data_IF_512701073472
#
_entry.id   IF_512701073472
#
_cell.length_a   1.000
_cell.length_b   1.000
_cell.length_c   1.000
_cell.angle_alpha   90.00
_cell.angle_beta   90.00
_cell.angle_gamma   90.00
#
_symmetry.space_group_name_H-M   'P 1'
#
loop_
_entity.id
_entity.type
_entity.pdbx_description
1 polymer ?
#
# COMPACT_ATOMS: atom_id res chain seq x y z
N UNK A 1 7.39 -18.97 8.16
CA UNK A 1 8.09 -20.03 7.88
C UNK A 1 7.55 -21.59 8.90
N UNK A 2 6.26 -21.81 8.86
CA UNK A 2 6.14 -23.50 9.58
C UNK A 2 5.47 -24.17 7.90
N UNK A 3 6.20 -24.65 7.67
CA UNK A 3 5.69 -25.48 6.45
C UNK A 3 4.07 -26.29 6.43
N UNK A 4 3.55 -25.23 6.84
CA UNK A 4 1.97 -25.83 7.26
C UNK A 4 1.18 -25.05 5.27
N UNK A 5 1.76 -24.50 4.82
CA UNK A 5 1.53 -23.70 3.57
C UNK A 5 2.05 -24.33 2.89
N UNK A 6 1.77 -24.95 1.33
CA UNK A 6 3.03 -25.06 -0.06
C UNK A 6 2.70 -23.61 -0.78
N UNK A 7 4.07 -23.51 -1.14
CA UNK A 7 4.34 -21.69 -1.49
C UNK A 7 3.48 -22.01 -3.08
N UNK A 8 2.44 -22.57 -3.78
CA UNK A 8 1.34 -22.25 -4.61
C UNK A 8 0.11 -21.98 -3.94
N UNK A 9 -0.33 -22.40 -2.75
CA UNK A 9 -1.37 -21.60 -1.97
C UNK A 9 -0.71 -19.84 -1.50
N UNK A 10 0.36 -19.91 -1.25
CA UNK A 10 1.03 -19.23 -0.10
C UNK A 10 0.59 -17.64 -1.78
N UNK A 11 1.15 -18.21 -3.25
CA UNK A 11 1.19 -17.34 -4.43
C UNK A 11 -0.48 -16.83 -4.67
N UNK A 12 -1.18 -18.03 -4.43
CA UNK A 12 -2.85 -18.31 -5.16
C UNK A 12 -3.80 -17.17 -4.24
N UNK A 13 -3.39 -17.23 -2.73
CA UNK A 13 -3.28 -16.57 -1.54
C UNK A 13 -3.02 -14.66 -1.66
N UNK A 14 -2.15 -14.50 -2.25
CA UNK A 14 -1.62 -13.23 -2.71
C UNK A 14 -2.31 -12.75 -3.40
N UNK A 15 -2.31 -13.38 -4.98
CA UNK A 15 -2.75 -13.06 -5.79
C UNK A 15 -4.14 -13.00 -5.83
N UNK A 16 -5.39 -13.73 -5.43
CA UNK A 16 -6.40 -13.44 -5.09
C UNK A 16 -5.99 -12.14 -4.45
N UNK A 17 -6.12 -12.14 -2.90
CA UNK A 17 -5.97 -11.01 -2.19
C UNK A 17 -5.85 -9.25 -2.98
N UNK A 18 -4.43 -9.58 -3.66
CA UNK A 18 -4.07 -8.27 -4.53
C UNK A 18 -5.34 -7.88 -5.67
N UNK A 19 -5.74 -8.71 -6.05
CA UNK A 19 -6.84 -8.78 -7.38
C UNK A 19 -8.25 -8.25 -6.50
N UNK A 20 -8.27 -8.61 -5.53
CA UNK A 20 -9.76 -8.09 -4.76
C UNK A 20 -9.77 -6.65 -4.15
N UNK A 21 -8.35 -6.25 -3.62
CA UNK A 21 -8.16 -4.94 -3.62
C UNK A 21 -7.79 -4.06 -4.27
N UNK A 22 -7.43 -4.47 -5.38
CA UNK A 22 -7.36 -3.14 -6.64
C UNK A 22 -8.67 -3.55 -7.22
N UNK A 23 -9.86 -4.45 -7.30
CA UNK A 23 -10.98 -4.34 -7.57
C UNK A 23 -12.09 -2.95 -6.69
N UNK A 24 -11.96 -3.51 -5.06
CA UNK A 24 -12.13 -2.36 -4.09
C UNK A 24 -11.68 -1.09 -4.17
N UNK A 25 -10.26 -1.09 -4.82
CA UNK A 25 -9.55 0.14 -4.88
C UNK A 25 -10.51 1.16 -5.74
N UNK A 26 -10.33 0.15 -7.09
CA UNK A 26 -11.00 0.85 -8.29
C UNK A 26 -12.50 1.42 -7.84
N UNK A 27 -13.50 0.67 -7.51
CA UNK A 27 -14.58 1.03 -6.91
C UNK A 27 -15.07 2.29 -6.22
N UNK A 28 -13.91 2.11 -4.97
CA UNK A 28 -13.96 3.25 -4.38
C UNK A 28 -13.46 4.64 -4.99
N UNK A 29 -12.59 4.77 -5.54
CA UNK A 29 -12.09 5.65 -6.13
C UNK A 29 -12.83 5.99 -7.28
N UNK A 30 -13.62 5.22 -8.14
CA UNK A 30 -14.58 5.66 -9.06
C UNK A 30 -15.67 6.51 -8.96
N UNK A 31 -16.29 5.33 -7.30
CA UNK A 31 -17.18 6.45 -6.90
C UNK A 31 -17.35 7.47 -6.20
N UNK A 32 -16.19 7.90 -5.71
CA UNK A 32 -15.75 9.06 -4.82
C UNK A 32 -15.81 10.18 -6.06
N UNK A 33 -14.74 9.79 -6.76
CA UNK A 33 -14.08 10.31 -7.71
C UNK A 33 -15.05 10.85 -8.57
N UNK A 34 -15.76 9.78 -9.54
CA UNK A 34 -16.44 10.19 -11.05
C UNK A 34 -18.20 10.34 -11.08
N UNK A 35 -18.29 9.34 -9.45
CA UNK A 35 -19.93 9.24 -9.80
C UNK A 35 -20.38 10.47 -8.35
N UNK A 36 -19.77 10.15 -7.42
CA UNK A 36 -19.96 11.34 -6.28
C UNK A 36 -19.63 12.97 -6.65
N UNK A 37 -18.26 12.74 -6.87
CA UNK A 37 -17.37 13.84 -7.19
C UNK A 37 -17.22 14.76 -6.47
N UNK A 38 -17.04 14.15 -4.69
CA UNK A 38 -16.23 15.04 -3.62
C UNK A 38 -15.01 15.00 -3.67
N UNK A 39 -13.85 14.81 -4.78
CA UNK A 39 -12.96 14.90 -4.84
C UNK A 39 -12.43 15.47 -6.35
N UNK A 40 -13.53 15.60 -6.50
CA UNK A 40 -13.81 16.97 -7.98
C UNK A 40 -13.40 17.91 -8.21
N UNK A 41 -13.43 18.72 -6.70
CA UNK A 41 -13.26 20.45 -6.56
C UNK A 41 -12.05 20.82 -5.96
N UNK A 42 -11.45 21.39 -5.72
CA UNK A 42 -10.53 22.01 -4.72
C UNK A 42 -11.34 22.62 -3.30
N UNK A 43 -10.15 22.45 -2.44
CA UNK A 43 -8.67 22.12 -2.76
C UNK A 43 -8.36 20.50 -2.68
N UNK A 44 -9.03 19.76 -3.04
CA UNK A 44 -8.71 18.20 -3.06
C UNK A 44 -8.62 17.60 -4.17
N UNK A 45 -9.33 18.34 -5.08
CA UNK A 45 -8.99 17.58 -6.35
C UNK A 45 -7.35 18.44 -6.94
N UNK A 46 -6.98 19.45 -6.66
CA UNK A 46 -5.37 20.22 -6.58
C UNK A 46 -4.57 19.28 -5.60
N UNK A 47 -5.30 18.72 -4.42
CA UNK A 47 -3.81 17.92 -3.49
C UNK A 47 -3.76 16.34 -4.25
N UNK A 48 -4.97 16.06 -4.57
CA UNK A 48 -5.15 14.74 -5.35
C UNK A 48 -4.52 14.39 -6.75
N UNK A 49 -3.99 15.44 -7.23
CA UNK A 49 -3.44 15.64 -8.59
C UNK A 49 -2.07 15.53 -7.92
N UNK A 50 -1.66 16.63 -7.66
CA UNK A 50 0.09 17.40 -7.17
C UNK A 50 0.62 15.71 -6.26
N UNK A 51 -0.18 15.19 -5.53
CA UNK A 51 0.09 13.93 -4.87
C UNK A 51 0.59 12.71 -6.08
N UNK A 52 -0.52 12.43 -6.84
CA UNK A 52 -0.25 11.61 -7.14
C UNK A 52 0.69 11.51 -8.85
N UNK A 53 0.65 12.79 -9.36
CA UNK A 53 1.63 13.05 -9.92
C UNK A 53 3.36 12.90 -9.63
N UNK A 54 3.58 13.32 -8.05
CA UNK A 54 4.40 13.23 -7.63
C UNK A 54 4.92 11.64 -7.32
N UNK A 55 3.92 10.67 -7.01
CA UNK A 55 3.96 9.23 -7.19
C UNK A 55 4.24 8.70 -8.25
N UNK A 56 3.72 9.16 -9.30
CA UNK A 56 4.05 8.70 -10.94
C UNK A 56 5.99 9.31 -11.22
N UNK A 57 6.03 10.36 -11.11
CA UNK A 57 7.23 11.16 -11.09
C UNK A 57 8.26 10.85 -10.43
N UNK A 58 8.76 9.17 -10.33
CA UNK A 58 10.02 9.17 -9.67
C UNK A 58 10.50 7.52 -10.34
N UNK A 59 12.05 7.83 -10.12
CA UNK A 59 12.15 6.75 -10.52
C UNK A 59 12.24 4.87 -10.00
N UNK A 60 12.38 4.28 -10.73
CA UNK A 60 11.77 2.93 -10.36
C UNK A 60 12.64 2.54 -9.16
N UNK A 61 14.00 2.86 -8.81
CA UNK A 61 14.78 2.39 -7.34
C UNK A 61 14.09 3.13 -6.56
N UNK A 62 13.74 4.37 -6.54
CA UNK A 62 13.23 5.15 -5.66
C UNK A 62 11.82 4.72 -4.96
N UNK A 63 10.72 4.47 -5.76
CA UNK A 63 9.56 3.98 -5.29
C UNK A 63 9.93 2.85 -5.15
N UNK A 64 10.67 1.73 -5.22
CA UNK A 64 10.94 0.66 -5.25
C UNK A 64 11.37 0.87 -3.53
N UNK A 65 12.64 1.44 -3.07
CA UNK A 65 12.71 1.58 -1.35
C UNK A 65 11.81 2.26 -0.60
N UNK A 66 11.20 2.73 -1.26
CA UNK A 66 10.13 3.58 -0.27
C UNK A 66 8.94 2.64 -0.28
N UNK A 67 9.00 1.33 -0.73
CA UNK A 67 7.55 0.66 -1.07
C UNK A 67 8.71 -0.66 0.14
N UNK A 68 9.42 -1.01 0.13
CA UNK A 68 9.96 -1.86 1.50
C UNK A 68 9.83 -1.05 2.78
N UNK A 69 10.25 0.60 2.67
CA UNK A 69 10.01 1.00 3.95
C UNK A 69 8.57 0.88 4.42
N UNK A 70 7.85 1.41 3.31
CA UNK A 70 6.04 1.63 3.84
C UNK A 70 5.85 -0.11 4.57
N UNK A 71 5.79 -1.15 3.95
CA UNK A 71 5.42 -2.71 4.12
C UNK A 71 6.15 -3.31 5.36
N UNK A 72 7.20 -2.54 5.78
CA UNK A 72 8.30 -2.57 7.38
C UNK A 72 7.51 -2.15 8.33
N UNK A 73 6.75 -1.23 7.98
CA UNK A 73 6.14 -0.18 9.43
C UNK A 73 4.61 -0.84 9.27
N UNK A 74 4.22 -0.87 7.77
CA UNK A 74 2.78 -1.73 7.91
C UNK A 74 3.05 -3.55 8.96
N UNK A 75 3.57 -3.94 8.26
CA UNK A 75 4.37 -5.54 9.37
C UNK A 75 4.27 -5.39 10.63
N UNK A 76 5.10 -4.39 10.88
CA UNK A 76 5.23 -3.89 12.47
C UNK A 76 3.61 -3.58 12.97
N UNK A 77 3.05 -2.97 12.32
CA UNK A 77 1.42 -2.29 12.87
C UNK A 77 0.79 -3.24 13.00
N UNK A 78 0.99 -4.59 12.33
CA UNK A 78 0.43 -5.65 12.19
C UNK A 78 0.64 -6.82 13.55
N UNK A 79 2.23 -6.70 13.79
CA UNK A 79 2.74 -7.30 14.64
C UNK A 79 2.30 -6.41 16.12
N UNK A 80 2.37 -5.47 16.00
CA UNK A 80 2.21 -4.84 17.02
C UNK A 80 0.25 -5.05 17.66
N UNK A 81 -0.26 -4.77 16.36
CA UNK A 81 -1.45 -4.99 16.72
C UNK A 81 -2.11 -6.22 17.20
N UNK A 82 -1.32 -7.38 16.51
CA UNK A 82 -2.06 -8.45 17.48
C UNK A 82 -1.05 -9.12 19.05
N UNK A 83 0.09 -8.19 19.24
CA UNK A 83 1.15 -8.07 20.92
C UNK A 83 -0.29 -7.40 21.36
N UNK A 84 -1.00 -6.85 21.48
CA UNK A 84 -1.70 -6.00 22.78
C UNK A 84 -2.93 -6.91 22.46
N UNK A 85 -3.45 -6.76 24.08
CA UNK A 85 -4.15 -7.20 24.92
C UNK A 85 -5.53 -6.42 25.06
N UNK A 86 -5.59 -5.05 24.66
CA UNK A 86 -6.98 -4.54 24.33
C UNK A 86 -6.95 -3.42 23.63
N UNK A 87 -8.06 -3.17 22.98
CA UNK A 87 -8.50 -2.51 21.99
C UNK A 87 -7.71 -1.39 21.92
N UNK A 88 -7.42 -0.37 22.86
CA UNK A 88 -6.58 1.10 22.58
C UNK A 88 -5.50 0.70 22.08
N UNK A 89 -4.69 -0.41 23.22
CA UNK A 89 -3.37 -1.26 22.57
C UNK A 89 -2.94 -1.48 20.51
N UNK A 90 -3.95 -2.21 20.63
CA UNK A 90 -4.29 -2.50 18.93
C UNK A 90 -4.60 -1.31 17.93
N UNK A 91 -5.28 -0.35 18.54
CA UNK A 91 -6.01 0.53 18.07
C UNK A 91 -3.99 1.62 17.98
N UNK A 92 -3.65 2.02 18.90
CA UNK A 92 -2.64 2.75 18.77
C UNK A 92 -1.47 1.96 18.08
N UNK A 93 -1.50 0.87 18.61
CA UNK A 93 -0.25 0.17 18.16
C UNK A 93 0.10 0.01 16.21
N UNK A 94 -1.50 -0.13 15.71
CA UNK A 94 -1.48 0.36 14.40
C UNK A 94 -1.11 1.43 13.79
N UNK A 95 -1.72 2.48 14.44
CA UNK A 95 -1.89 3.92 13.80
C UNK A 95 -0.89 4.69 13.94
N UNK A 96 0.49 4.19 15.09
CA UNK A 96 1.60 4.91 14.84
C UNK A 96 2.30 4.33 13.64
N UNK A 97 2.88 3.12 13.52
CA UNK A 97 3.28 3.00 12.07
C UNK A 97 2.77 3.51 10.95
N UNK A 98 1.17 3.33 10.88
CA UNK A 98 0.82 3.37 9.47
C UNK A 98 1.00 5.02 8.92
N UNK A 99 0.84 6.17 10.78
CA UNK A 99 1.00 7.14 10.37
C UNK A 99 2.85 7.39 9.93
N UNK A 100 3.31 7.15 10.43
CA UNK A 100 4.61 7.26 9.87
C UNK A 100 5.15 6.82 8.59
N UNK A 101 4.67 5.84 7.71
CA UNK A 101 5.05 5.50 6.65
C UNK A 101 4.28 6.67 5.97
N UNK A 102 3.07 6.89 6.21
CA UNK A 102 2.20 8.15 5.10
C UNK A 102 3.09 9.51 5.33
N UNK A 103 3.21 10.02 6.71
CA UNK A 103 3.82 10.97 6.70
C UNK A 103 5.41 11.14 5.90
N UNK A 104 6.35 9.98 6.35
CA UNK A 104 7.38 9.92 5.31
C UNK A 104 7.08 9.59 3.90
N UNK A 105 6.28 9.78 3.21
CA UNK A 105 5.45 9.94 1.97
C UNK A 105 6.59 8.62 1.44
N UNK A 106 6.40 7.17 2.02
CA UNK A 106 6.28 6.02 1.81
C UNK A 106 5.76 5.13 0.66
N UNK A 107 5.81 4.43 -0.09
CA UNK A 107 4.75 3.83 -1.58
C UNK A 107 4.34 2.62 -1.20
N UNK A 108 2.77 2.35 -0.55
CA UNK A 108 2.01 1.27 -0.21
C UNK A 108 1.29 1.25 -1.89
N UNK A 109 1.17 -0.04 -2.34
CA UNK A 109 0.91 -0.33 -3.63
C UNK A 109 -0.66 -0.43 -3.47
N UNK A 110 -1.30 -0.62 -2.70
CA UNK A 110 -2.83 -1.04 -2.04
C UNK A 110 -3.19 0.47 -2.11
N UNK A 111 -2.73 1.39 -1.33
CA UNK A 111 -3.39 2.90 -1.12
C UNK A 111 -3.52 3.84 -2.70
N UNK A 112 -1.97 3.11 -2.94
CA UNK A 112 -1.76 3.92 -4.30
C UNK A 112 -2.54 3.61 -5.71
N UNK A 113 -3.04 2.18 -5.47
CA UNK A 113 -4.88 1.75 -6.53
C UNK A 113 -6.00 2.56 -5.99
N UNK A 114 -5.80 3.49 -4.94
CA UNK A 114 -7.28 4.26 -4.81
C UNK A 114 -6.31 6.04 -5.26
N UNK A 115 -5.58 6.37 -5.06
CA UNK A 115 -4.95 7.73 -5.08
C UNK A 115 -4.56 7.96 -6.44
N UNK A 116 -4.10 6.80 -7.18
CA UNK A 116 -3.80 7.83 -8.27
C UNK A 116 -5.09 7.41 -9.51
N UNK A 117 -5.40 6.21 -9.25
CA UNK A 117 -6.31 5.67 -10.06
C UNK A 117 -7.81 6.90 -9.83
N UNK A 118 -7.93 7.64 -8.95
CA UNK A 118 -9.12 8.65 -8.26
C UNK A 118 -8.11 10.32 -8.60
N UNK A 119 -7.31 10.45 -9.14
CA UNK A 119 -6.79 11.47 -10.04
C UNK A 119 -6.87 11.35 -11.07
N UNK A 120 -6.88 10.45 -12.16
CA UNK A 120 -7.15 9.98 -13.15
C UNK A 120 -8.39 10.14 -13.09
N UNK A 121 -9.81 10.06 -12.63
CA UNK A 121 -10.99 10.09 -12.48
C UNK A 121 -11.36 11.40 -12.51
N UNK A 122 -10.56 12.55 -11.79
CA UNK A 122 -11.05 13.56 -11.75
C UNK A 122 -10.09 14.34 -12.59
N UNK A 123 -10.00 14.34 -13.85
CA UNK A 123 -8.55 14.52 -15.14
C UNK A 123 -7.40 14.88 -14.45
N UNK A 124 -6.32 14.19 -13.86
CA UNK A 124 -5.29 14.42 -13.71
C UNK A 124 -4.61 13.71 -15.56
N UNK A 125 -3.59 14.60 -15.65
CA UNK A 125 -2.40 13.76 -16.87
C UNK A 125 -1.64 12.80 -16.51
N UNK A 126 -2.57 11.61 -16.03
CA UNK A 126 -1.21 10.16 -15.08
C UNK A 126 -2.28 9.33 -16.22
N UNK A 127 -1.18 8.76 -17.41
CA UNK A 127 -1.96 7.29 -18.14
C UNK A 127 -1.80 6.04 -17.13
N UNK A 128 -2.67 5.41 -17.28
CA UNK A 128 -3.24 4.18 -16.79
C UNK A 128 -1.34 3.51 -16.84
N UNK A 129 -0.73 3.67 -18.09
CA UNK A 129 0.41 2.70 -18.04
C UNK A 129 1.78 3.47 -17.40
N UNK A 130 1.62 4.75 -17.07
CA UNK A 130 2.65 5.35 -16.06
C UNK A 130 2.04 5.12 -15.21
N UNK A 131 0.81 5.39 -14.34
CA UNK A 131 0.94 4.34 -13.36
C UNK A 131 1.05 3.24 -12.54
N UNK A 132 0.23 2.23 -13.65
CA UNK A 132 1.25 0.55 -13.63
C UNK A 132 2.92 0.78 -13.58
N UNK A 133 3.18 1.13 -14.31
CA UNK A 133 5.08 1.10 -14.92
C UNK A 133 6.08 1.81 -13.73
N UNK A 134 5.33 2.84 -13.67
CA UNK A 134 6.54 3.55 -12.93
C UNK A 134 6.11 3.66 -11.36
N UNK A 135 4.88 3.45 -10.71
CA UNK A 135 4.70 3.39 -9.03
C UNK A 135 4.15 1.86 -9.22
N UNK A 136 3.26 1.00 -9.64
CA UNK A 136 2.15 0.17 -8.90
C UNK A 136 3.59 -1.15 -8.89
N UNK A 137 3.88 -1.63 -9.76
CA UNK A 137 4.78 -2.66 -10.18
C UNK A 137 5.87 -2.21 -8.66
N UNK A 138 6.84 -1.29 -9.15
CA UNK A 138 8.09 -1.40 -7.99
C UNK A 138 7.77 -0.96 -6.36
N UNK A 139 6.40 -0.52 -6.30
CA UNK A 139 6.00 -0.12 -5.14
C UNK A 139 5.44 -1.95 -4.64
N UNK A 140 4.82 -2.62 -5.19
CA UNK A 140 4.80 -3.88 -5.29
C UNK A 140 5.55 -4.89 -4.49
N UNK A 141 6.71 -4.45 -5.48
CA UNK A 141 7.81 -5.68 -5.19
C UNK A 141 8.17 -4.90 -4.13
N UNK A 142 8.32 -3.57 -4.12
CA UNK A 142 9.28 -3.09 -2.60
C UNK A 142 8.63 -3.82 -1.17
N UNK A 143 7.26 -3.75 -1.26
CA UNK A 143 6.15 -3.64 -0.48
C UNK A 143 6.72 -5.21 0.09
N UNK A 144 6.34 -6.19 -1.01
CA UNK A 144 6.88 -7.77 -0.56
C UNK A 144 8.26 -7.59 -0.49
N UNK A 145 9.37 -7.18 -0.54
CA UNK A 145 10.21 -7.34 0.14
C UNK A 145 10.40 -6.85 1.59
N UNK A 146 10.05 -6.02 1.94
CA UNK A 146 9.55 -4.66 3.00
C UNK A 146 8.89 -6.45 4.39
N UNK A 147 8.06 -6.78 3.39
CA UNK A 147 7.02 -7.32 4.16
C UNK A 147 7.86 -9.02 4.71
N UNK A 148 8.30 -9.56 3.90
CA UNK A 148 9.51 -10.40 3.90
C UNK A 148 10.61 -10.96 4.88
N UNK A 149 10.75 -9.85 4.99
CA UNK A 149 11.83 -9.07 5.74
C UNK A 149 11.63 -8.96 7.37
N UNK A 150 10.99 -8.12 7.77
CA UNK A 150 10.33 -8.08 9.56
C UNK A 150 9.30 -9.35 9.72
N UNK A 151 8.41 -9.63 8.96
CA UNK A 151 7.51 -10.76 9.40
C UNK A 151 8.00 -12.16 9.01
N UNK A 152 8.62 -12.41 7.54
CA UNK A 152 8.75 -13.40 7.47
C UNK A 152 10.42 -13.83 7.87
N UNK A 153 11.61 -12.88 8.41
CA UNK A 153 12.81 -13.45 8.61
C UNK A 153 12.56 -13.11 10.02
N UNK A 154 12.65 -11.93 10.59
CA UNK A 154 13.29 -11.45 12.12
C UNK A 154 12.20 -12.15 13.11
N UNK A 155 10.61 -12.30 13.17
CA UNK A 155 10.04 -13.04 13.49
C UNK A 155 10.20 -14.54 13.43
N UNK A 156 10.51 -15.41 12.51
CA UNK A 156 10.83 -16.40 11.91
C UNK A 156 12.30 -16.73 12.49
N UNK A 157 13.16 -15.83 12.85
CA UNK A 157 14.77 -16.09 13.55
C UNK A 157 14.04 -16.13 15.11
N UNK A 158 13.33 -15.76 15.84
CA UNK A 158 12.99 -15.33 17.15
C UNK A 158 12.30 -16.22 17.60
N UNK A 159 11.19 -16.72 16.98
CA UNK A 159 9.82 -17.30 17.37
C UNK A 159 9.47 -18.90 16.85
N UNK A 160 10.11 -18.94 15.52
CA UNK A 160 10.28 -20.65 14.97
C UNK A 160 12.03 -21.14 15.52
N UNK A 161 12.25 -21.15 15.67
CA UNK A 161 13.61 -21.61 16.36
C UNK A 161 13.03 -23.03 17.48
#
# INVERSE_FOLDING_TARGET
MRKELTAGRVMAVLAISYLFNFIGAQLVAWLLSAHVGILGNDPWQAYLHHLSEAKVNQDFMRVFIKGIGANWLVCLGMFMGYAAKDITGRSIGIWIPVMLFVTLGYEHSIANMFFIPAAIYTGAEITWSTFIIQNLIPATLGNIVGGMGLVGVVYGWLFLK
#
